data_IF_257709481357
#
_entry.id   IF_257709481357
#
_cell.length_a   1.000
_cell.length_b   1.000
_cell.length_c   1.000
_cell.angle_alpha   90.00
_cell.angle_beta   90.00
_cell.angle_gamma   90.00
#
_symmetry.space_group_name_H-M   'P 1'
#
loop_
_entity.id
_entity.type
_entity.pdbx_description
1 polymer ?
#
# COMPACT_ATOMS: atom_id res chain seq x y z
N UNK A 1 0.17 -17.07 28.30
CA UNK A 1 1.34 -16.44 28.37
C UNK A 1 2.48 -16.89 27.62
N UNK A 2 2.98 -16.27 26.72
CA UNK A 2 4.43 -16.60 26.39
C UNK A 2 5.25 -16.28 27.15
N UNK A 3 6.41 -17.91 27.70
CA UNK A 3 7.20 -16.93 28.31
C UNK A 3 8.39 -16.41 27.95
N UNK A 4 8.76 -15.82 29.17
CA UNK A 4 9.38 -14.06 28.82
C UNK A 4 11.36 -14.64 28.21
N UNK A 5 11.45 -16.05 28.56
CA UNK A 5 12.24 -17.08 28.70
C UNK A 5 12.58 -17.52 27.16
N UNK A 6 11.28 -17.69 26.37
CA UNK A 6 11.55 -17.94 25.17
C UNK A 6 11.32 -17.01 24.37
N UNK A 7 11.08 -15.69 24.64
CA UNK A 7 11.36 -14.32 23.72
C UNK A 7 13.14 -13.95 23.56
N UNK A 8 13.70 -14.18 24.66
CA UNK A 8 15.21 -13.95 24.69
C UNK A 8 15.75 -15.18 24.24
N UNK A 9 15.33 -16.87 24.26
CA UNK A 9 16.22 -17.43 23.26
C UNK A 9 15.87 -17.24 22.01
N UNK A 10 15.01 -16.71 21.51
CA UNK A 10 14.82 -16.12 20.28
C UNK A 10 15.12 -15.24 19.40
N UNK A 11 15.83 -14.31 20.62
CA UNK A 11 16.23 -12.80 19.74
C UNK A 11 16.78 -12.27 18.51
N UNK A 12 17.47 -13.46 17.97
CA UNK A 12 18.48 -13.43 17.23
C UNK A 12 17.39 -13.62 15.52
N UNK A 13 16.07 -14.66 15.66
CA UNK A 13 15.49 -14.62 14.80
C UNK A 13 14.58 -13.40 14.43
N UNK A 14 14.29 -12.37 15.02
CA UNK A 14 13.97 -11.29 15.71
C UNK A 14 14.54 -9.88 15.37
N UNK A 15 15.63 -9.80 15.65
CA UNK A 15 16.81 -8.44 15.82
C UNK A 15 16.87 -7.79 14.37
N UNK A 16 16.78 -8.18 13.26
CA UNK A 16 16.81 -7.44 11.94
C UNK A 16 15.61 -7.25 11.60
N UNK A 17 14.62 -7.24 12.48
CA UNK A 17 13.15 -6.18 12.18
C UNK A 17 13.30 -5.35 12.89
N UNK A 18 13.28 -4.01 12.57
CA UNK A 18 13.31 -2.82 13.01
C UNK A 18 11.88 -2.57 13.36
N UNK A 19 11.23 -2.19 14.26
CA UNK A 19 10.10 -1.72 15.08
C UNK A 19 10.01 -0.37 14.93
N UNK A 20 10.58 0.26 14.48
CA UNK A 20 10.41 1.84 14.11
C UNK A 20 10.22 2.13 12.63
N UNK A 21 10.82 0.97 12.08
CA UNK A 21 10.32 0.78 10.54
C UNK A 21 9.14 0.50 9.95
N UNK A 22 7.97 0.96 9.87
CA UNK A 22 6.88 0.92 9.46
C UNK A 22 6.46 0.02 8.61
N UNK A 23 7.20 0.34 7.25
CA UNK A 23 7.46 -0.07 6.10
C UNK A 23 7.50 -1.73 5.90
N UNK A 24 8.49 -2.08 6.89
CA UNK A 24 9.27 -3.63 7.05
C UNK A 24 8.42 -3.97 7.43
N UNK A 25 7.83 -3.59 8.99
CA UNK A 25 6.76 -4.24 9.79
C UNK A 25 5.69 -5.07 8.79
N UNK A 26 4.83 -3.52 8.55
CA UNK A 26 3.55 -4.20 7.77
C UNK A 26 3.67 -4.64 6.60
N UNK A 27 4.81 -4.36 5.64
CA UNK A 27 5.32 -5.77 4.60
C UNK A 27 5.69 -7.19 5.22
N UNK A 28 5.90 -7.31 6.06
CA UNK A 28 6.32 -8.80 6.90
C UNK A 28 5.18 -8.91 7.25
N UNK A 29 4.52 -8.60 8.21
CA UNK A 29 3.00 -8.73 8.58
C UNK A 29 2.00 -9.00 7.21
N UNK A 30 2.27 -8.13 6.88
CA UNK A 30 1.14 -8.75 5.33
C UNK A 30 1.44 -10.17 4.56
N UNK A 31 2.78 -10.29 4.28
CA UNK A 31 3.24 -11.34 3.91
C UNK A 31 2.64 -12.74 4.53
N UNK A 32 2.98 -12.25 5.55
CA UNK A 32 2.74 -13.63 6.88
C UNK A 32 1.04 -14.01 6.46
N UNK A 33 0.39 -12.97 6.57
CA UNK A 33 -0.72 -12.95 6.60
C UNK A 33 -1.60 -13.66 5.30
N UNK A 34 -1.10 -13.07 4.23
CA UNK A 34 -1.76 -13.36 2.79
C UNK A 34 -1.29 -14.68 2.80
N UNK A 35 0.08 -15.44 2.84
CA UNK A 35 0.81 -17.13 2.72
C UNK A 35 -0.78 -17.58 3.70
N UNK A 36 -1.06 -17.03 5.14
CA UNK A 36 -2.03 -17.84 6.06
C UNK A 36 -3.08 -18.17 5.24
N UNK A 37 -3.50 -17.00 4.34
CA UNK A 37 -5.12 -17.09 3.90
C UNK A 37 -5.01 -18.40 3.10
N UNK A 38 -4.07 -18.35 2.08
CA UNK A 38 -3.84 -18.81 1.13
C UNK A 38 -4.06 -20.69 1.23
N UNK A 39 -2.51 -20.48 2.29
CA UNK A 39 -2.58 -22.25 3.05
C UNK A 39 -3.83 -22.68 3.43
N UNK A 40 -4.95 -21.71 4.17
CA UNK A 40 -6.27 -22.38 4.48
C UNK A 40 -7.18 -22.47 3.00
N UNK A 41 -7.05 -21.66 1.81
CA UNK A 41 -7.77 -22.28 0.89
C UNK A 41 -7.46 -23.50 -0.04
N UNK A 42 -6.50 -23.81 -0.06
CA UNK A 42 -5.71 -24.79 -0.33
C UNK A 42 -6.76 -26.24 0.14
N UNK A 43 -6.55 -26.00 1.66
CA UNK A 43 -7.12 -26.97 2.60
C UNK A 43 -8.41 -27.40 2.12
N UNK A 44 -9.38 -26.44 2.29
CA UNK A 44 -10.73 -26.20 1.89
C UNK A 44 -11.32 -27.29 0.15
N UNK A 45 -10.05 -26.51 -0.65
CA UNK A 45 -10.19 -27.59 -1.74
C UNK A 45 -10.03 -28.83 -1.44
N UNK A 46 -8.90 -29.36 -0.90
CA UNK A 46 -8.25 -30.74 -0.83
C UNK A 46 -9.57 -31.70 0.08
N UNK A 47 -10.15 -31.05 1.35
CA UNK A 47 -11.01 -31.66 1.81
C UNK A 47 -12.22 -31.57 1.31
N UNK A 48 -12.72 -30.83 0.39
CA UNK A 48 -13.83 -30.60 -0.81
C UNK A 48 -13.65 -31.98 -1.61
N UNK A 49 -12.68 -32.07 -1.94
CA UNK A 49 -11.73 -33.27 -3.02
C UNK A 49 -12.12 -34.72 -2.46
N UNK A 50 -11.52 -34.74 -0.96
CA UNK A 50 -11.13 -35.66 -0.32
C UNK A 50 -12.64 -36.67 0.28
N UNK A 51 -13.32 -35.31 0.18
CA UNK A 51 -15.07 -35.64 0.98
C UNK A 51 -15.96 -36.22 0.17
N UNK A 52 -15.67 -36.29 -1.39
CA UNK A 52 -16.00 -37.45 -2.21
C UNK A 52 -15.51 -38.91 -1.63
N UNK A 53 -14.58 -39.09 -1.24
CA UNK A 53 -14.06 -40.08 -0.91
C UNK A 53 -13.89 -40.33 0.49
N UNK A 54 -15.18 -40.59 1.75
CA UNK A 54 -15.26 -41.29 3.26
C UNK A 54 -13.94 -40.50 3.98
N UNK A 55 -14.98 -39.51 4.61
CA UNK A 55 -14.38 -39.52 6.10
C UNK A 55 -15.11 -37.95 6.29
N UNK A 56 -15.36 -37.98 8.02
CA UNK A 56 -15.92 -36.68 8.48
C UNK A 56 -15.17 -35.79 8.91
N UNK A 57 -14.37 -34.86 8.69
CA UNK A 57 -13.79 -33.72 9.07
C UNK A 57 -14.44 -32.95 8.55
N UNK A 58 -15.67 -32.06 9.89
CA UNK A 58 -16.46 -31.07 9.64
C UNK A 58 -15.81 -29.92 10.66
N UNK A 59 -14.75 -29.05 10.09
CA UNK A 59 -14.29 -27.98 10.44
C UNK A 59 -15.11 -27.00 9.78
N UNK A 60 -16.46 -26.52 10.53
CA UNK A 60 -17.19 -25.58 10.51
C UNK A 60 -16.17 -24.45 10.75
N UNK A 61 -15.49 -23.53 9.60
CA UNK A 61 -14.67 -22.65 9.37
C UNK A 61 -15.70 -21.69 8.58
N UNK A 62 -16.07 -20.24 9.41
CA UNK A 62 -16.41 -19.26 9.14
C UNK A 62 -15.25 -18.39 8.43
N UNK A 63 -15.39 -18.87 7.09
CA UNK A 63 -14.84 -17.35 6.26
C UNK A 63 -14.60 -16.11 7.09
N UNK A 64 -13.15 -15.81 7.10
CA UNK A 64 -12.95 -14.51 8.04
C UNK A 64 -12.92 -13.12 7.03
N UNK A 65 -14.08 -13.26 5.82
CA UNK A 65 -14.47 -12.31 5.08
C UNK A 65 -13.67 -13.15 3.25
N UNK A 66 -15.07 -12.40 2.22
CA UNK A 66 -14.59 -13.17 1.39
C UNK A 66 -13.72 -11.70 0.38
N UNK A 67 -12.92 -12.52 0.17
CA UNK A 67 -12.40 -11.57 -1.17
C UNK A 67 -13.03 -10.94 -2.43
N UNK A 68 -12.70 -9.44 -2.60
CA UNK A 68 -13.66 -9.07 -3.69
C UNK A 68 -13.66 -10.33 -5.13
N UNK A 69 -14.28 -10.62 -5.38
CA UNK A 69 -14.06 -11.90 -6.78
C UNK A 69 -13.07 -11.62 -8.22
N UNK A 70 -12.50 -10.30 -8.23
CA UNK A 70 -11.98 -9.92 -9.36
C UNK A 70 -10.15 -9.96 -8.56
N UNK A 71 -10.58 -10.71 -8.05
CA UNK A 71 -8.62 -10.82 -7.19
C UNK A 71 -7.91 -11.56 -8.11
N UNK A 72 -7.10 -10.93 -9.57
CA UNK A 72 -6.21 -11.35 -10.07
C UNK A 72 -4.80 -11.63 -10.39
N UNK A 73 -4.25 -10.82 -8.50
CA UNK A 73 -3.17 -10.56 -8.50
C UNK A 73 -2.83 -12.03 -7.63
N UNK A 74 -1.92 -12.98 -8.64
CA UNK A 74 -1.22 -14.01 -8.32
C UNK A 74 -0.01 -13.36 -7.23
N UNK A 75 -0.18 -13.42 -6.23
CA UNK A 75 0.69 -13.90 -4.91
C UNK A 75 1.24 -15.53 -4.97
N UNK A 76 0.69 -15.68 -6.22
CA UNK A 76 1.07 -17.67 -6.31
C UNK A 76 2.19 -17.63 -5.83
N UNK A 77 2.90 -17.69 -6.44
CA UNK A 77 4.80 -18.20 -6.72
C UNK A 77 5.23 -18.31 -5.62
N UNK A 78 5.87 -17.26 -4.59
CA UNK A 78 6.67 -17.34 -3.80
C UNK A 78 7.04 -17.86 -2.92
N UNK A 79 5.75 -18.34 -2.07
CA UNK A 79 6.08 -18.79 -1.03
C UNK A 79 5.47 -20.43 -1.11
N UNK A 80 5.15 -20.44 -2.21
CA UNK A 80 4.47 -22.34 -2.85
C UNK A 80 5.45 -22.76 -3.10
N UNK A 81 6.68 -22.08 -3.59
CA UNK A 81 7.86 -23.11 -3.79
C UNK A 81 8.71 -22.92 -3.04
N UNK A 82 8.78 -22.25 -1.64
CA UNK A 82 9.55 -22.45 -0.72
C UNK A 82 8.68 -24.04 0.01
N UNK A 83 7.26 -24.01 -0.32
CA UNK A 83 6.62 -25.33 0.33
C UNK A 83 6.79 -26.65 -0.20
N UNK A 84 6.77 -26.33 -1.48
CA UNK A 84 6.70 -27.76 -2.24
C UNK A 84 8.13 -28.58 -2.31
N UNK A 85 9.50 -27.89 -2.04
CA UNK A 85 10.57 -28.49 -1.49
C UNK A 85 10.87 -28.88 -0.12
N UNK A 86 9.78 -28.99 0.78
CA UNK A 86 9.46 -29.77 2.38
C UNK A 86 8.85 -30.83 2.01
N UNK A 87 9.34 -32.32 1.95
CA UNK A 87 8.97 -33.51 2.02
C UNK A 87 7.92 -34.36 3.45
N UNK A 88 7.15 -33.34 3.78
CA UNK A 88 6.44 -34.27 4.86
C UNK A 88 5.16 -33.49 5.19
N UNK A 89 3.83 -34.01 5.34
CA UNK A 89 3.02 -33.57 5.06
C UNK A 89 2.67 -33.22 6.89
N UNK A 90 3.47 -33.25 8.02
CA UNK A 90 3.31 -33.20 8.94
C UNK A 90 4.06 -31.07 9.54
N UNK A 91 4.43 -30.49 8.34
CA UNK A 91 4.81 -29.37 8.90
C UNK A 91 4.19 -28.13 8.16
N UNK A 92 3.29 -29.03 7.18
CA UNK A 92 2.40 -27.72 6.75
C UNK A 92 1.26 -27.73 7.50
N UNK A 93 0.72 -28.64 8.12
CA UNK A 93 -0.30 -28.59 9.25
C UNK A 93 0.42 -27.85 10.68
N UNK A 94 1.58 -27.53 10.66
CA UNK A 94 2.00 -26.76 12.14
C UNK A 94 2.18 -25.40 11.61
N UNK A 95 2.10 -25.01 9.87
CA UNK A 95 2.09 -23.85 9.86
C UNK A 95 0.59 -23.08 9.76
N UNK A 96 -0.14 -24.14 9.02
CA UNK A 96 -1.77 -24.06 9.06
C UNK A 96 -2.23 -23.68 10.03
N UNK A 97 -1.95 -24.42 11.31
CA UNK A 97 -2.79 -24.25 12.67
C UNK A 97 -2.71 -23.43 13.49
N UNK A 98 -1.46 -22.72 13.39
CA UNK A 98 -1.54 -21.54 13.51
C UNK A 98 -2.31 -20.21 14.00
N UNK A 99 -3.02 -20.58 15.28
CA UNK A 99 -4.46 -19.39 15.36
C UNK A 99 -3.88 -18.05 15.57
N UNK A 100 -2.52 -17.54 15.50
CA UNK A 100 -1.75 -16.22 15.64
C UNK A 100 -1.55 -15.60 14.54
N UNK A 101 -2.53 -15.46 13.59
CA UNK A 101 -1.81 -14.74 12.47
C UNK A 101 -2.89 -13.38 12.68
N UNK A 102 -2.36 -12.38 12.94
CA UNK A 102 -2.93 -10.69 12.77
C UNK A 102 -3.67 -10.46 11.61
N UNK A 103 -4.82 -10.17 11.43
CA UNK A 103 -5.50 -9.46 10.24
C UNK A 103 -4.53 -8.18 10.64
N UNK A 104 -4.06 -7.23 9.11
CA UNK A 104 -3.47 -6.27 9.26
C UNK A 104 -4.81 -4.99 9.39
N UNK A 105 -5.51 -4.97 8.47
CA UNK A 105 -6.71 -4.38 9.10
C UNK A 105 -6.98 -4.32 10.31
N UNK A 106 -7.66 -5.31 10.94
CA UNK A 106 -7.75 -5.12 12.52
C UNK A 106 -6.73 -4.20 13.42
N UNK A 107 -5.74 -3.71 13.15
CA UNK A 107 -4.08 -3.14 13.94
C UNK A 107 -4.79 -1.80 14.11
N UNK A 108 -4.97 -1.44 15.42
CA UNK A 108 -4.84 -0.19 15.90
C UNK A 108 -4.22 0.27 16.14
N UNK A 109 -3.03 -0.32 16.72
CA UNK A 109 -1.60 0.44 17.05
C UNK A 109 -0.52 -0.13 15.86
N UNK A 110 0.34 0.60 16.03
CA UNK A 110 1.83 -0.22 15.09
C UNK A 110 2.77 -0.57 15.83
N UNK A 111 2.46 -0.65 16.96
CA UNK A 111 3.45 -2.16 17.57
C UNK A 111 2.68 -2.74 17.59
N UNK A 112 1.70 -3.31 17.81
CA UNK A 112 0.85 -4.88 17.27
C UNK A 112 0.96 -4.99 15.94
N UNK A 113 1.92 -4.24 14.82
CA UNK A 113 1.88 -4.64 13.91
C UNK A 113 3.46 -5.43 14.13
N UNK A 114 4.47 -5.00 14.65
CA UNK A 114 5.73 -5.88 15.13
C UNK A 114 5.12 -6.97 16.11
N UNK A 115 4.24 -6.72 17.15
CA UNK A 115 4.16 -8.06 17.93
C UNK A 115 3.88 -9.19 17.09
N UNK A 116 2.76 -8.71 16.21
CA UNK A 116 1.85 -9.91 15.48
C UNK A 116 2.65 -10.64 15.25
N UNK A 117 4.11 -10.02 14.23
CA UNK A 117 5.27 -10.72 13.38
C UNK A 117 5.35 -11.18 14.35
N UNK A 118 6.10 -11.32 15.88
CA UNK A 118 6.92 -11.97 16.85
C UNK A 118 5.98 -13.25 17.13
N UNK A 119 5.02 -12.96 17.66
CA UNK A 119 4.11 -13.90 18.33
C UNK A 119 3.95 -15.04 17.04
N UNK A 120 3.51 -14.73 15.48
CA UNK A 120 3.80 -15.21 14.57
C UNK A 120 4.84 -16.48 14.27
N UNK A 121 6.33 -16.19 14.52
CA UNK A 121 7.42 -16.60 14.41
C UNK A 121 7.79 -17.54 16.03
N UNK A 122 6.98 -17.20 17.14
CA UNK A 122 7.50 -17.75 18.46
C UNK A 122 6.56 -18.80 18.25
N UNK A 123 5.21 -18.58 18.21
CA UNK A 123 4.07 -19.71 18.04
C UNK A 123 4.40 -21.14 16.97
N UNK A 124 5.14 -20.92 16.47
CA UNK A 124 6.17 -21.90 15.87
C UNK A 124 6.69 -22.90 16.63
N UNK A 125 6.32 -24.79 16.64
CA UNK A 125 6.89 -25.27 17.53
C UNK A 125 8.05 -26.03 17.31
N UNK A 126 8.88 -25.64 16.37
CA UNK A 126 10.08 -26.25 15.83
C UNK A 126 11.34 -25.59 15.02
N UNK A 127 12.41 -25.41 15.80
CA UNK A 127 13.24 -24.03 15.47
C UNK A 127 13.82 -24.20 13.82
N UNK A 128 13.66 -25.49 13.01
CA UNK A 128 14.11 -25.68 11.59
C UNK A 128 12.98 -24.68 11.37
N UNK A 129 11.56 -24.93 11.18
CA UNK A 129 10.12 -23.97 10.95
C UNK A 129 10.62 -22.34 10.91
N UNK A 130 11.01 -22.09 11.78
CA UNK A 130 11.22 -20.83 12.59
C UNK A 130 12.54 -19.91 11.54
N UNK A 131 13.81 -20.85 11.96
CA UNK A 131 14.99 -20.60 10.90
C UNK A 131 14.35 -20.12 9.50
N UNK A 132 13.46 -21.25 8.67
CA UNK A 132 13.18 -21.24 7.39
C UNK A 132 12.75 -20.20 6.85
N UNK A 133 11.02 -20.18 7.89
CA UNK A 133 10.42 -18.60 7.76
C UNK A 133 11.23 -17.77 7.73
N UNK A 134 12.04 -17.19 8.82
CA UNK A 134 12.47 -16.01 9.09
C UNK A 134 13.55 -15.62 7.88
N UNK A 135 14.57 -17.20 7.11
CA UNK A 135 15.35 -16.65 6.16
C UNK A 135 14.79 -16.21 4.77
N UNK A 136 12.91 -16.69 4.84
CA UNK A 136 12.24 -16.38 3.45
C UNK A 136 11.92 -14.88 3.66
N UNK A 137 11.41 -14.39 4.90
CA UNK A 137 10.98 -13.49 4.99
C UNK A 137 12.21 -12.35 4.96
N UNK A 138 13.50 -12.28 5.62
CA UNK A 138 14.66 -11.81 5.15
C UNK A 138 14.82 -11.58 3.67
N UNK A 139 15.18 -12.52 3.19
CA UNK A 139 14.95 -12.31 1.61
C UNK A 139 14.06 -11.99 0.64
N UNK A 140 13.20 -12.01 0.90
CA UNK A 140 11.68 -11.13 0.70
C UNK A 140 11.93 -9.67 1.08
N UNK A 141 12.35 -9.22 2.12
CA UNK A 141 12.30 -7.82 2.69
C UNK A 141 13.86 -7.60 2.07
N UNK A 142 15.20 -7.56 1.39
CA UNK A 142 16.21 -7.44 0.80
C UNK A 142 15.92 -7.17 -0.70
N UNK A 143 14.84 -7.78 -1.42
CA UNK A 143 14.76 -7.68 -2.33
C UNK A 143 13.43 -6.47 -2.63
N UNK A 144 12.47 -6.16 -1.66
CA UNK A 144 11.85 -4.84 -1.41
C UNK A 144 12.41 -3.68 -1.22
N UNK A 145 13.27 -3.68 -0.47
CA UNK A 145 14.14 -2.43 -0.08
C UNK A 145 15.09 -1.74 -0.60
N UNK A 146 15.72 -2.80 -1.39
CA UNK A 146 16.29 -2.50 -2.66
C UNK A 146 15.66 -2.22 -3.98
N UNK A 147 14.29 -2.15 -3.64
CA UNK A 147 13.27 -1.81 -5.04
C UNK A 147 13.13 -0.56 -5.51
N UNK A 148 12.06 -0.25 -6.00
CA UNK A 148 11.57 1.05 -6.30
C UNK A 148 11.63 1.92 -5.22
N UNK A 149 11.79 3.32 -5.60
CA UNK A 149 11.76 4.71 -4.59
C UNK A 149 10.44 5.15 -4.54
N UNK A 150 9.96 4.96 -3.61
CA UNK A 150 7.95 5.43 -3.11
C UNK A 150 8.64 7.51 -2.88
N UNK A 151 9.71 7.94 -2.11
CA UNK A 151 9.36 8.87 -1.87
C UNK A 151 8.33 9.68 -2.39
N UNK A 152 8.15 9.76 -3.59
CA UNK A 152 6.95 10.74 -4.04
C UNK A 152 5.71 10.39 -3.67
N UNK A 153 5.75 9.26 -2.75
CA UNK A 153 4.20 8.71 -2.23
C UNK A 153 4.42 9.40 -0.22
N UNK A 154 5.49 8.80 0.09
CA UNK A 154 6.41 9.26 1.29
C UNK A 154 6.00 10.77 1.78
N UNK A 155 6.39 11.86 0.90
CA UNK A 155 7.03 12.67 0.99
C UNK A 155 5.70 13.40 0.50
N UNK A 156 3.87 12.82 0.06
CA UNK A 156 3.13 13.85 0.34
C UNK A 156 1.87 13.18 1.55
N UNK A 157 1.70 14.16 2.48
CA UNK A 157 1.24 13.75 3.63
C UNK A 157 -0.59 14.49 3.61
N UNK A 158 -0.45 15.01 2.24
CA UNK A 158 -2.37 15.45 2.03
C UNK A 158 -2.78 14.11 1.91
N UNK A 159 -4.18 14.12 2.85
CA UNK A 159 -4.90 13.49 3.17
C UNK A 159 -6.02 13.03 1.81
N UNK A 160 -6.17 14.04 0.92
CA UNK A 160 -6.86 13.79 -0.23
C UNK A 160 -6.20 13.03 -1.38
N UNK A 161 -4.81 13.14 -0.83
CA UNK A 161 -4.18 12.13 -2.13
C UNK A 161 -3.96 11.06 -1.69
N UNK A 162 -3.91 10.68 0.17
CA UNK A 162 -4.13 9.47 0.25
C UNK A 162 -4.99 8.84 -0.19
N UNK A 163 -6.13 9.08 -0.09
CA UNK A 163 -7.76 9.04 -0.60
C UNK A 163 -7.72 9.03 -1.93
N UNK A 164 -7.16 9.78 -2.78
CA UNK A 164 -7.04 9.62 -4.18
C UNK A 164 -6.26 8.20 -4.92
N UNK A 165 -5.18 8.25 -3.85
CA UNK A 165 -4.37 6.68 -4.46
C UNK A 165 -5.03 5.35 -3.94
N UNK A 166 -5.92 5.00 -3.08
CA UNK A 166 -6.88 4.41 -2.92
C UNK A 166 -7.54 3.85 -3.61
N UNK A 167 -8.33 5.36 -4.14
CA UNK A 167 -9.16 5.07 -4.91
C UNK A 167 -8.80 4.41 -6.37
N UNK A 168 -7.39 5.08 -6.64
CA UNK A 168 -7.25 4.95 -7.92
C UNK A 168 -6.49 3.43 -7.95
N UNK A 169 -6.26 2.65 -6.94
CA UNK A 169 -5.97 1.29 -6.85
C UNK A 169 -6.86 0.13 -6.71
N UNK A 170 -8.43 0.52 -6.25
CA UNK A 170 -9.81 0.23 -6.55
C UNK A 170 -10.04 -0.01 -7.71
N UNK A 171 -9.87 1.34 -8.37
CA UNK A 171 -10.23 0.87 -9.77
C UNK A 171 -9.29 0.82 -11.16
N UNK A 172 -8.64 0.41 -10.14
CA UNK A 172 -6.98 -0.52 -10.93
C UNK A 172 -6.95 -2.06 -10.81
N UNK A 173 -8.26 -2.34 -9.86
CA UNK A 173 -8.44 -4.00 -9.46
C UNK A 173 -7.19 -4.31 -8.51
N UNK A 174 -6.63 -3.12 -7.61
CA UNK A 174 -5.55 -3.79 -7.12
C UNK A 174 -5.87 -3.52 -5.41
N UNK A 175 -7.20 -3.39 -5.31
CA UNK A 175 -7.68 -3.15 -3.72
C UNK A 175 -6.96 -3.86 -2.45
N UNK A 176 -6.43 -3.21 -1.86
CA UNK A 176 -5.65 -4.50 -0.41
C UNK A 176 -6.93 -4.55 0.95
N UNK A 177 -7.90 -5.25 0.07
CA UNK A 177 -9.00 -5.05 1.27
C UNK A 177 -8.51 -5.62 2.88
N UNK A 178 -7.60 -6.14 3.06
CA UNK A 178 -6.76 -6.76 4.16
C UNK A 178 -6.04 -5.58 5.03
N UNK A 179 -5.92 -4.22 4.01
CA UNK A 179 -4.67 -3.46 4.72
C UNK A 179 -5.41 -2.43 5.28
N UNK A 180 -5.23 -1.50 7.07
CA UNK A 180 -5.41 -0.82 7.10
C UNK A 180 -5.65 0.77 6.86
N UNK A 181 -6.33 0.69 5.85
CA UNK A 181 -6.16 2.03 4.70
C UNK A 181 -6.95 3.38 5.26
N UNK A 182 -8.19 3.03 6.28
CA UNK A 182 -9.20 3.85 6.72
C UNK A 182 -8.31 4.21 8.02
N UNK A 183 -6.88 3.83 8.86
CA UNK A 183 -6.66 4.60 10.05
C UNK A 183 -5.89 5.30 9.68
N UNK A 184 -4.84 5.74 11.06
CA UNK A 184 -3.94 6.82 11.16
C UNK A 184 -3.23 7.19 9.88
N UNK A 185 -2.97 8.45 9.87
CA UNK A 185 -2.69 8.75 8.43
C UNK A 185 -1.31 8.18 7.92
N UNK A 186 0.10 8.18 9.28
CA UNK A 186 1.39 7.09 8.53
C UNK A 186 0.98 5.63 7.96
N UNK A 187 0.01 5.27 9.00
CA UNK A 187 -0.07 3.55 8.34
C UNK A 187 -1.13 3.76 7.29
N UNK A 188 -1.70 4.27 6.98
CA UNK A 188 -2.34 4.12 5.19
C UNK A 188 -1.33 4.95 4.21
N UNK A 189 -0.47 5.53 4.57
CA UNK A 189 0.86 5.82 3.44
C UNK A 189 1.77 4.70 3.19
N UNK A 190 2.29 3.74 4.68
CA UNK A 190 2.53 2.50 4.67
C UNK A 190 1.93 1.53 3.66
N UNK A 191 0.53 1.53 3.82
CA UNK A 191 -0.17 1.04 3.36
C UNK A 191 -0.56 0.57 1.93
N UNK A 192 -0.47 1.72 1.11
CA UNK A 192 -0.14 1.72 -0.29
C UNK A 192 0.94 1.50 -1.09
N UNK A 193 2.42 1.55 0.15
CA UNK A 193 3.85 1.09 -0.46
C UNK A 193 3.67 -0.19 -0.25
N UNK A 194 3.07 -1.06 0.70
CA UNK A 194 2.91 -2.25 1.35
C UNK A 194 2.03 -3.07 0.27
N UNK A 195 1.18 -2.86 -0.26
CA UNK A 195 0.42 -3.25 -1.76
C UNK A 195 1.64 -3.46 -3.12
N UNK A 196 2.84 -2.58 -3.77
CA UNK A 196 3.33 -1.92 -4.40
C UNK A 196 4.64 -3.10 -4.40
N UNK A 197 4.65 -3.03 -2.80
CA UNK A 197 5.99 -4.24 -2.29
C UNK A 197 5.56 -5.63 -2.55
N UNK A 198 4.40 -5.68 -2.15
CA UNK A 198 4.20 -6.92 -2.14
C UNK A 198 3.61 -7.54 -3.75
N UNK A 199 3.46 -6.90 -4.35
CA UNK A 199 3.47 -7.72 -6.01
C UNK A 199 4.76 -7.71 -6.10
N UNK A 200 4.72 -8.82 -6.75
CA UNK A 200 6.34 -9.28 -7.48
C UNK A 200 6.35 -8.66 -9.00
N UNK A 201 7.39 -8.36 -9.25
CA UNK A 201 8.06 -7.91 -10.51
C UNK A 201 7.71 -8.99 -11.86
N UNK A 202 7.79 -10.21 -11.35
CA UNK A 202 7.62 -11.57 -12.30
C UNK A 202 5.97 -11.78 -12.57
N UNK A 203 5.12 -11.23 -11.13
CA UNK A 203 3.89 -11.72 -11.73
C UNK A 203 3.19 -11.51 -12.72
N UNK A 204 3.01 -12.18 -13.85
CA UNK A 204 2.11 -11.96 -15.21
C UNK A 204 0.76 -12.01 -14.47
N UNK A 205 0.05 -10.80 -14.05
CA UNK A 205 -1.28 -10.76 -14.20
C UNK A 205 -1.99 -10.74 -15.51
N UNK A 206 -3.19 -11.52 -15.97
CA UNK A 206 -3.35 -11.33 -17.29
C UNK A 206 -4.04 -9.71 -17.55
N UNK A 207 -4.20 -9.78 -18.91
CA UNK A 207 -4.96 -8.50 -19.04
C UNK A 207 -4.16 -7.30 -18.10
N UNK A 208 -3.14 -7.58 -17.60
CA UNK A 208 -2.76 -6.24 -16.40
C UNK A 208 -1.63 -5.75 -17.14
N UNK A 209 -1.02 -4.55 -16.57
CA UNK A 209 0.66 -4.40 -16.92
C UNK A 209 1.53 -4.59 -15.90
N UNK A 210 2.71 -4.50 -16.59
CA UNK A 210 3.76 -4.87 -15.38
C UNK A 210 4.10 -3.78 -14.46
N UNK A 211 3.99 -4.24 -13.13
CA UNK A 211 4.66 -3.09 -12.17
C UNK A 211 5.47 -2.47 -12.03
N UNK A 212 6.07 -2.03 -13.03
CA UNK A 212 7.15 -0.90 -13.27
C UNK A 212 5.86 0.31 -14.23
N UNK A 213 5.46 -0.87 -15.19
CA UNK A 213 4.54 0.38 -15.99
C UNK A 213 3.31 0.81 -15.59
N UNK A 214 2.85 0.30 -14.16
CA UNK A 214 2.04 0.77 -13.25
C UNK A 214 2.41 1.45 -12.45
N UNK A 215 3.13 1.27 -12.23
CA UNK A 215 4.20 2.47 -11.29
C UNK A 215 4.33 3.66 -12.21
N UNK A 216 4.83 4.01 -12.95
CA UNK A 216 4.67 4.84 -14.11
C UNK A 216 4.03 5.79 -13.89
N UNK A 217 2.18 5.01 -14.85
CA UNK A 217 1.06 5.44 -15.28
C UNK A 217 0.60 6.17 -13.85
N UNK A 218 1.01 5.48 -12.43
CA UNK A 218 0.65 5.95 -11.10
C UNK A 218 1.30 7.27 -11.06
N UNK A 219 2.48 7.55 -11.32
CA UNK A 219 2.91 8.56 -10.98
C UNK A 219 2.83 9.83 -12.25
N UNK A 220 2.67 9.42 -12.90
CA UNK A 220 2.27 10.53 -14.30
C UNK A 220 0.59 10.82 -13.39
N UNK A 221 -0.05 9.97 -12.83
CA UNK A 221 -1.18 10.64 -12.89
C UNK A 221 -1.72 11.48 -11.36
N UNK A 222 -0.18 11.09 -10.00
CA UNK A 222 -0.51 11.57 -9.23
C UNK A 222 0.40 13.11 -9.51
N UNK A 223 1.02 13.56 -10.69
CA UNK A 223 1.61 14.75 -10.63
C UNK A 223 0.52 15.41 -11.57
N UNK A 224 -0.88 14.71 -12.01
CA UNK A 224 -1.95 15.89 -12.63
C UNK A 224 -2.69 15.63 -11.49
N UNK A 225 -2.92 14.99 -10.87
CA UNK A 225 -3.57 14.97 -9.36
C UNK A 225 -3.35 16.38 -8.29
N UNK A 226 -1.97 16.10 -8.13
CA UNK A 226 -1.44 17.45 -7.39
C UNK A 226 -1.47 18.63 -8.13
N UNK A 227 -1.55 18.88 -9.58
CA UNK A 227 -2.03 19.97 -10.62
C UNK A 227 -3.44 20.46 -10.21
N UNK A 228 -3.93 19.57 -10.67
CA UNK A 228 -5.88 19.69 -10.35
C UNK A 228 -5.86 20.05 -8.69
N UNK A 229 -5.18 19.70 -8.02
CA UNK A 229 -5.36 20.13 -6.28
C UNK A 229 -5.14 21.68 -6.12
N UNK A 230 -3.90 22.19 -7.01
CA UNK A 230 -3.21 23.28 -6.83
C UNK A 230 -4.10 24.44 -7.42
N UNK A 231 -5.04 23.69 -8.52
CA UNK A 231 -6.16 24.60 -9.57
C UNK A 231 -7.64 24.87 -8.61
N UNK A 232 -7.56 23.95 -7.52
CA UNK A 232 -9.40 23.59 -6.91
C UNK A 232 -9.82 25.13 -6.33
N UNK A 233 -8.78 26.28 -6.44
CA UNK A 233 -9.25 27.64 -6.40
C UNK A 233 -8.76 28.27 -7.32
N UNK A 234 -8.68 28.02 -8.37
CA UNK A 234 -8.11 28.83 -9.43
C UNK A 234 -8.91 28.30 -11.26
N UNK A 235 -9.14 29.30 -11.57
CA UNK A 235 -9.50 29.02 -13.35
C UNK A 235 -8.44 29.13 -14.04
N UNK A 236 -7.93 28.17 -15.08
CA UNK A 236 -7.49 28.71 -16.08
C UNK A 236 -8.02 29.49 -17.22
N UNK A 237 -8.13 30.40 -17.62
CA UNK A 237 -8.46 31.52 -18.71
C UNK A 237 -7.70 31.67 -19.85
N UNK A 238 -7.99 31.26 -21.16
CA UNK A 238 -7.05 31.39 -22.13
C UNK A 238 -7.55 32.78 -22.73
N UNK A 239 -6.75 33.75 -23.19
CA UNK A 239 -7.43 34.75 -23.49
C UNK A 239 -6.69 35.21 -25.21
N UNK A 240 -7.62 35.15 -26.10
CA UNK A 240 -7.24 35.96 -26.92
C UNK A 240 -6.72 37.03 -26.87
N UNK A 241 -5.98 38.32 -27.47
CA UNK A 241 -5.43 39.41 -27.32
C UNK A 241 -4.49 39.64 -28.09
N UNK A 242 -4.28 40.99 -28.95
CA UNK A 242 -3.52 41.25 -29.96
C UNK A 242 -1.86 41.00 -29.22
N UNK A 243 -0.85 40.76 -30.23
CA UNK A 243 0.15 40.40 -30.18
C UNK A 243 1.37 41.65 -29.32
N UNK A 244 1.03 42.79 -29.77
CA UNK A 244 1.41 43.85 -28.77
C UNK A 244 1.11 44.44 -27.62
N UNK A 245 -0.27 43.97 -27.01
CA UNK A 245 -0.21 43.73 -25.64
C UNK A 245 0.46 42.77 -25.42
N UNK A 246 0.35 41.68 -25.45
CA UNK A 246 0.99 40.31 -25.19
C UNK A 246 1.85 40.26 -24.28
N UNK A 247 2.85 41.25 -25.73
CA UNK A 247 4.52 41.52 -25.61
C UNK A 247 4.72 42.72 -24.16
N UNK A 248 3.70 43.74 -24.19
CA UNK A 248 3.72 44.71 -23.19
C UNK A 248 3.64 44.00 -21.47
N UNK A 249 2.39 42.95 -21.56
CA UNK A 249 2.16 42.46 -20.26
C UNK A 249 2.98 41.61 -20.27
N UNK A 250 4.20 40.75 -21.09
CA UNK A 250 5.28 39.98 -20.56
C UNK A 250 6.02 41.00 -19.98
N UNK A 251 6.83 42.27 -20.90
CA UNK A 251 7.55 43.24 -20.60
C UNK A 251 7.15 43.47 -18.74
N UNK A 252 5.94 44.28 -18.52
CA UNK A 252 5.71 44.46 -17.78
C UNK A 252 5.64 43.72 -16.27
N UNK A 253 5.79 42.08 -16.27
CA UNK A 253 5.51 41.13 -15.45
C UNK A 253 7.34 40.90 -15.26
N UNK A 254 8.18 40.66 -16.34
CA UNK A 254 9.11 40.60 -16.23
C UNK A 254 9.82 41.98 -15.21
N UNK A 255 9.11 43.20 -15.33
CA UNK A 255 9.88 44.21 -15.10
C UNK A 255 10.00 44.60 -13.21
N UNK A 256 9.13 43.73 -12.90
CA UNK A 256 8.62 43.60 -11.83
C UNK A 256 8.50 42.84 -11.04
N UNK A 257 8.83 41.31 -11.85
CA UNK A 257 9.68 39.91 -10.95
C UNK A 257 8.17 39.27 -10.47
N UNK A 258 7.21 39.42 -11.36
CA UNK A 258 5.95 38.84 -10.91
C UNK A 258 5.30 37.71 -12.18
N UNK A 259 5.31 36.69 -12.04
CA UNK A 259 3.98 35.80 -12.84
C UNK A 259 3.10 36.70 -14.11
N UNK A 260 3.31 36.82 -15.11
CA UNK A 260 1.78 37.14 -15.89
C UNK A 260 0.70 37.26 -15.18
N UNK A 261 0.19 35.92 -14.83
CA UNK A 261 -1.38 36.06 -13.79
C UNK A 261 -1.22 36.75 -12.98
N UNK A 262 -0.71 37.15 -11.70
CA UNK A 262 -0.43 37.70 -10.72
C UNK A 262 -0.22 39.07 -11.48
N UNK A 263 0.18 39.62 -11.88
CA UNK A 263 -0.05 40.93 -12.76
C UNK A 263 -1.09 41.69 -13.12
N UNK A 264 -1.99 40.02 -13.87
CA UNK A 264 -3.60 40.59 -14.55
C UNK A 264 -4.62 40.59 -13.46
N UNK A 265 -4.10 39.77 -11.94
CA UNK A 265 -4.99 39.96 -10.65
C UNK A 265 -5.03 41.10 -10.54
N UNK A 266 -4.27 41.66 -10.46
CA UNK A 266 -3.37 43.46 -9.58
C UNK A 266 -4.42 43.98 -10.31
N UNK A 267 -4.33 44.05 -11.63
CA UNK A 267 -4.60 44.76 -12.59
C UNK A 267 -6.18 45.09 -12.25
N UNK A 268 -6.75 43.76 -12.55
CA UNK A 268 -8.03 43.77 -12.14
C UNK A 268 -8.36 44.19 -11.12
N UNK A 269 -8.17 43.62 -9.93
CA UNK A 269 -7.95 43.83 -8.69
C UNK A 269 -8.22 45.03 -8.29
N UNK A 270 -7.26 46.33 -8.66
CA UNK A 270 -7.07 47.57 -8.83
C UNK A 270 -8.05 48.49 -9.11
N UNK A 271 -8.47 48.32 -10.53
CA UNK A 271 -9.76 48.38 -11.50
C UNK A 271 -10.79 48.51 -10.81
N UNK A 272 -11.19 47.41 -10.23
CA UNK A 272 -12.27 47.29 -9.53
C UNK A 272 -12.91 48.09 -8.21
N UNK A 273 -11.62 47.64 -7.66
CA UNK A 273 -11.30 48.52 -6.19
C UNK A 273 -11.33 49.91 -6.52
N UNK A 274 -11.05 50.84 -7.84
CA UNK A 274 -11.46 51.99 -8.08
C UNK A 274 -12.78 52.22 -8.51
N UNK A 275 -13.14 51.35 -9.32
CA UNK A 275 -14.96 51.36 -9.74
C UNK A 275 -15.85 51.81 -8.61
N UNK A 276 -15.88 50.57 -7.68
CA UNK A 276 -16.37 50.59 -6.53
C UNK A 276 -16.88 51.45 -5.46
N UNK A 277 -15.72 51.58 -5.16
CA UNK A 277 -15.01 53.47 -4.06
C UNK A 277 -16.07 54.59 -4.91
N UNK A 278 -16.68 54.60 -6.29
CA UNK A 278 -17.28 55.37 -6.96
C UNK A 278 -18.75 55.19 -7.30
N UNK A 279 -19.31 54.19 -7.12
CA UNK A 279 -20.70 53.86 -7.13
C UNK A 279 -20.92 53.36 -4.77
N UNK A 280 -20.38 53.55 -4.75
CA UNK A 280 -20.47 54.09 -2.92
C UNK A 280 -20.70 55.72 -2.35
N UNK A 281 -20.83 56.34 -3.35
CA UNK A 281 -20.56 57.90 -3.24
C UNK A 281 -21.81 58.45 -3.79
N UNK A 282 -22.92 57.96 -4.55
CA UNK A 282 -24.12 58.22 -5.21
C UNK A 282 -25.19 57.77 -4.41
#
# INVERSE_FOLDING_TARGET
MTDIEDIFKYSYLTDWIDSNNTRQCLYLLSKIYLVHMRAREMIVDYTIDMGKSNSNLTATFEPMYDPPIDYEINFKQDIILAFEHYPRHSMQEAFIVSSHVTNPKKIVDKNEIYNGIIRFIISKSCIEIKNSIVGQLKNSWRNVEKGIDYSWIIDNKDDEFTKWIINYFKKSKLDPWFLPYELDRDIAHYSIITILDLWDPKDIIPNFMSKHQFIEKLKKASVQKKHRMKLKNKKVYTFEMHTDIGIKLDKLASLLDIKKNHLLEELINNKYKSLSRRTDKQ
#
